data_IF_362628183058
#
_entry.id   IF_362628183058
#
_cell.length_a   1.000
_cell.length_b   1.000
_cell.length_c   1.000
_cell.angle_alpha   90.00
_cell.angle_beta   90.00
_cell.angle_gamma   90.00
#
_symmetry.space_group_name_H-M   'P 1'
#
loop_
_entity.id
_entity.type
_entity.pdbx_description
1 polymer ?
#
# COMPACT_ATOMS: atom_id res chain seq x y z
N UNK A 1 -34.68 7.21 -17.41
CA UNK A 1 -34.38 6.51 -16.79
C UNK A 1 -34.97 4.78 -16.80
N UNK A 2 -33.72 4.51 -17.53
CA UNK A 2 -33.64 2.60 -17.88
C UNK A 2 -32.81 1.60 -16.83
N UNK A 3 -33.59 1.13 -16.09
CA UNK A 3 -32.84 0.26 -15.14
C UNK A 3 -31.94 -1.07 -16.45
N UNK A 4 -31.05 -1.30 -16.25
CA UNK A 4 -31.02 -2.86 -16.68
C UNK A 4 -30.73 -4.00 -16.04
N UNK A 5 -31.46 -4.85 -15.88
CA UNK A 5 -31.69 -5.17 -14.86
C UNK A 5 -30.32 -6.61 -15.10
N UNK A 6 -29.36 -7.14 -14.34
CA UNK A 6 -28.32 -8.49 -14.39
C UNK A 6 -29.29 -9.50 -14.28
N UNK A 7 -28.98 -10.62 -15.39
CA UNK A 7 -29.47 -11.63 -15.44
C UNK A 7 -28.21 -12.43 -14.49
N UNK A 8 -28.61 -13.15 -13.60
CA UNK A 8 -28.03 -13.67 -12.62
C UNK A 8 -28.07 -15.51 -13.12
N UNK A 9 -27.94 -15.66 -14.34
CA UNK A 9 -28.28 -16.95 -14.41
C UNK A 9 -27.11 -17.61 -16.06
N UNK A 10 -25.64 -17.75 -15.32
CA UNK A 10 -24.65 -18.71 -15.82
C UNK A 10 -23.72 -19.10 -14.85
N UNK A 11 -24.21 -20.56 -14.85
CA UNK A 11 -23.19 -21.34 -13.99
C UNK A 11 -21.99 -21.67 -14.95
N UNK A 12 -20.85 -22.20 -15.08
CA UNK A 12 -20.39 -22.85 -15.87
C UNK A 12 -20.18 -24.05 -16.15
N UNK A 13 -20.41 -24.56 -17.06
CA UNK A 13 -20.34 -26.07 -17.23
C UNK A 13 -19.23 -27.45 -16.94
N UNK A 14 -18.99 -26.79 -16.05
CA UNK A 14 -17.73 -27.71 -15.48
C UNK A 14 -18.12 -28.74 -14.44
N UNK A 15 -18.72 -28.47 -13.77
CA UNK A 15 -19.51 -29.46 -12.41
C UNK A 15 -19.97 -30.84 -13.21
N UNK A 16 -19.48 -31.54 -13.29
CA UNK A 16 -19.83 -32.76 -13.62
C UNK A 16 -19.35 -33.82 -12.27
N UNK A 17 -20.46 -34.22 -11.36
CA UNK A 17 -20.34 -35.21 -10.41
C UNK A 17 -19.45 -36.09 -10.45
N UNK A 18 -18.61 -36.92 -9.49
CA UNK A 18 -17.97 -38.08 -9.61
C UNK A 18 -18.51 -39.58 -9.25
N UNK A 19 -18.51 -40.30 -10.07
CA UNK A 19 -18.99 -41.55 -10.04
C UNK A 19 -18.90 -42.23 -8.94
N UNK A 20 -19.30 -42.49 -7.87
CA UNK A 20 -19.26 -43.32 -6.69
C UNK A 20 -18.64 -44.72 -6.96
N UNK A 21 -16.90 -44.82 -6.70
CA UNK A 21 -16.08 -45.88 -7.15
C UNK A 21 -16.24 -47.35 -5.83
N UNK A 22 -16.61 -47.94 -5.72
CA UNK A 22 -16.74 -48.96 -4.76
C UNK A 22 -15.74 -49.46 -3.65
N UNK A 23 -15.67 -49.92 -2.48
CA UNK A 23 -15.07 -50.17 -1.15
C UNK A 23 -14.42 -51.35 -1.39
N UNK A 24 -13.11 -51.25 -1.48
CA UNK A 24 -12.64 -52.84 -1.68
C UNK A 24 -11.51 -52.38 -0.55
N UNK A 25 -12.32 -52.94 0.81
CA UNK A 25 -10.95 -53.34 1.78
C UNK A 25 -10.01 -54.32 2.06
N UNK A 26 -8.85 -53.94 0.91
CA UNK A 26 -7.59 -54.74 1.33
C UNK A 26 -6.70 -54.30 2.41
N UNK A 27 -6.76 -55.19 3.21
CA UNK A 27 -5.72 -55.09 4.44
C UNK A 27 -4.47 -55.08 4.20
N UNK A 28 -3.77 -54.04 4.12
CA UNK A 28 -2.08 -54.23 3.52
C UNK A 28 -1.46 -54.56 4.59
N UNK A 29 -1.36 -55.43 5.26
CA UNK A 29 0.01 -56.08 6.57
C UNK A 29 1.20 -55.23 5.81
N UNK A 30 1.01 -54.17 6.59
CA UNK A 30 2.55 -53.31 6.83
C UNK A 30 3.41 -54.19 7.37
N UNK A 31 4.75 -54.23 6.73
CA UNK A 31 5.80 -54.76 8.03
C UNK A 31 6.50 -54.47 8.96
N UNK A 32 6.56 -54.40 10.29
CA UNK A 32 6.16 -53.55 11.48
C UNK A 32 8.08 -53.24 11.10
N UNK A 33 8.66 -53.45 10.36
CA UNK A 33 10.23 -52.48 10.00
C UNK A 33 9.97 -51.56 9.27
N UNK A 34 8.73 -50.97 8.25
CA UNK A 34 8.07 -50.24 7.63
C UNK A 34 7.41 -49.16 8.48
N UNK A 35 6.87 -49.58 9.50
CA UNK A 35 6.07 -48.62 10.51
C UNK A 35 7.45 -47.94 11.36
N UNK A 36 8.30 -48.86 11.61
CA UNK A 36 9.95 -48.27 12.82
C UNK A 36 10.63 -46.87 11.63
N UNK A 37 10.58 -47.23 10.23
CA UNK A 37 11.38 -46.01 9.35
C UNK A 37 10.83 -45.18 9.23
N UNK A 38 9.14 -45.31 9.32
CA UNK A 38 8.00 -43.96 9.06
C UNK A 38 7.92 -43.48 10.20
N UNK A 39 8.21 -43.84 11.25
CA UNK A 39 8.48 -43.12 12.44
C UNK A 39 9.31 -41.88 13.18
N UNK A 40 10.61 -42.93 12.15
CA UNK A 40 12.01 -41.77 12.70
C UNK A 40 12.23 -41.14 11.64
N UNK A 41 11.42 -41.50 10.25
CA UNK A 41 11.38 -40.04 9.46
C UNK A 41 10.62 -39.02 10.04
N UNK A 42 8.78 -39.41 10.65
CA UNK A 42 8.72 -38.45 10.86
C UNK A 42 9.17 -37.47 12.35
N UNK A 43 9.76 -37.98 13.04
CA UNK A 43 10.42 -37.48 14.29
C UNK A 43 11.72 -36.85 13.50
N UNK A 44 12.35 -36.96 12.71
CA UNK A 44 13.87 -36.30 12.17
C UNK A 44 13.14 -35.16 11.20
N UNK A 45 12.04 -35.51 10.51
CA UNK A 45 11.18 -33.95 10.02
C UNK A 45 10.31 -32.87 11.00
N UNK A 46 10.21 -33.48 11.81
CA UNK A 46 9.36 -32.54 12.90
C UNK A 46 10.86 -31.87 13.77
N UNK A 47 11.86 -31.65 14.22
CA UNK A 47 13.03 -31.10 13.97
C UNK A 47 13.33 -29.89 13.35
N UNK A 48 12.64 -29.88 11.95
CA UNK A 48 13.20 -29.22 11.01
C UNK A 48 12.26 -27.98 11.93
N UNK A 49 12.78 -26.75 12.75
CA UNK A 49 12.66 -25.64 13.04
C UNK A 49 12.41 -25.23 11.75
N UNK A 50 11.28 -24.80 11.37
CA UNK A 50 11.49 -23.73 10.10
C UNK A 50 11.57 -22.42 11.11
N UNK A 51 12.59 -21.71 11.12
CA UNK A 51 13.27 -20.85 11.26
C UNK A 51 12.40 -20.46 9.87
N UNK A 52 11.14 -19.77 10.20
CA UNK A 52 10.65 -18.27 9.18
C UNK A 52 11.47 -17.40 9.65
N UNK A 53 12.58 -17.10 8.98
CA UNK A 53 13.30 -15.73 8.30
C UNK A 53 11.83 -15.26 7.68
N UNK A 54 11.33 -14.69 8.79
CA UNK A 54 10.69 -13.29 8.44
C UNK A 54 11.85 -12.27 7.47
N UNK A 55 11.87 -12.74 6.30
CA UNK A 55 12.62 -11.97 5.16
C UNK A 55 12.05 -10.16 5.08
N UNK A 56 12.63 -9.68 6.55
CA UNK A 56 13.24 -8.71 6.09
C UNK A 56 13.17 -8.53 4.68
N UNK A 57 11.96 -8.03 4.27
CA UNK A 57 12.84 -7.36 2.63
C UNK A 57 13.74 -6.22 3.15
N UNK A 58 14.93 -6.39 3.49
CA UNK A 58 16.42 -5.44 3.04
C UNK A 58 15.67 -4.48 2.04
N UNK A 59 15.17 -3.15 2.40
CA UNK A 59 14.83 -2.45 1.24
C UNK A 59 16.37 -1.69 0.65
N UNK A 60 17.61 -2.37 1.28
CA UNK A 60 18.61 -1.91 0.87
C UNK A 60 18.91 -0.40 1.29
N UNK A 61 18.28 0.20 1.71
CA UNK A 61 18.19 1.42 2.87
C UNK A 61 18.11 1.05 4.83
N UNK A 62 19.23 1.10 4.93
CA UNK A 62 19.47 1.43 6.72
C UNK A 62 18.74 2.08 6.99
N UNK A 63 17.43 1.88 7.52
CA UNK A 63 17.11 3.39 7.88
C UNK A 63 16.06 2.71 9.06
N UNK A 64 15.71 3.31 10.34
CA UNK A 64 14.71 2.77 10.82
C UNK A 64 13.24 2.88 10.51
N UNK A 65 12.44 2.08 10.03
CA UNK A 65 11.28 2.01 9.26
C UNK A 65 9.90 3.17 10.16
N UNK A 66 9.92 3.27 11.44
CA UNK A 66 9.00 3.96 12.09
C UNK A 66 9.66 5.43 12.00
N UNK A 67 10.64 5.64 11.34
CA UNK A 67 10.86 7.47 11.17
C UNK A 67 10.10 7.95 10.17
N UNK A 68 8.91 8.94 10.43
CA UNK A 68 8.41 9.63 9.69
C UNK A 68 8.89 11.16 9.80
N UNK A 69 9.01 11.73 8.86
CA UNK A 69 9.37 13.23 8.66
C UNK A 69 8.44 13.81 7.75
N UNK A 70 8.71 15.27 8.23
CA UNK A 70 7.88 16.13 7.42
C UNK A 70 7.83 15.90 6.03
N UNK A 71 6.78 16.23 4.82
CA UNK A 71 7.18 16.38 3.53
C UNK A 71 8.25 18.11 3.44
N UNK A 72 7.87 18.69 3.84
CA UNK A 72 8.88 19.77 3.61
C UNK A 72 9.05 20.18 5.13
N UNK A 73 10.17 21.52 4.61
CA UNK A 73 10.82 22.06 5.85
C UNK A 73 9.85 22.61 6.52
N UNK A 74 8.84 23.69 5.81
CA UNK A 74 7.97 24.85 6.28
C UNK A 74 6.77 24.45 5.90
N UNK A 75 5.64 24.56 5.83
CA UNK A 75 3.87 23.88 5.33
C UNK A 75 3.35 25.26 5.96
N UNK A 76 1.85 24.94 5.92
CA UNK A 76 0.99 25.51 5.76
C UNK A 76 -0.08 24.56 5.94
N UNK A 77 -0.69 24.19 6.91
CA UNK A 77 -2.04 23.33 6.90
C UNK A 77 -3.28 23.92 5.67
N UNK A 78 -3.13 23.51 4.83
CA UNK A 78 -4.88 23.85 3.91
C UNK A 78 -5.86 23.58 4.50
N UNK A 79 -5.92 22.15 4.76
CA UNK A 79 -7.03 21.22 5.14
C UNK A 79 -6.38 20.63 5.68
N UNK A 80 -6.99 20.19 7.04
CA UNK A 80 -7.00 19.18 8.24
C UNK A 80 -7.70 17.64 7.37
N UNK A 81 -8.02 17.00 8.62
CA UNK A 81 -8.56 15.67 7.83
C UNK A 81 -9.72 15.38 7.40
N UNK A 82 -9.73 14.61 6.40
CA UNK A 82 -10.70 14.54 5.77
C UNK A 82 -10.30 13.04 4.88
N UNK A 83 -11.50 12.71 3.43
CA UNK A 83 -11.40 11.95 2.73
C UNK A 83 -11.78 10.83 3.79
N UNK A 84 -12.78 10.65 5.06
CA UNK A 84 -13.13 9.43 5.38
C UNK A 84 -14.14 8.79 4.40
N UNK A 85 -14.91 9.19 3.99
CA UNK A 85 -16.41 9.07 2.90
C UNK A 85 -15.69 7.75 1.53
N UNK A 86 -14.06 7.65 1.59
CA UNK A 86 -13.80 6.84 0.50
C UNK A 86 -12.05 6.50 0.78
N UNK A 87 -12.55 5.99 2.31
CA UNK A 87 -11.53 5.27 3.37
C UNK A 87 -9.89 5.87 2.97
N UNK A 88 -10.12 7.28 3.08
CA UNK A 88 -9.09 7.77 3.35
C UNK A 88 -9.20 8.65 4.91
N UNK A 89 -7.64 8.97 5.14
CA UNK A 89 -7.78 9.90 6.22
C UNK A 89 -6.28 11.08 6.45
N UNK A 90 -6.42 11.95 4.93
CA UNK A 90 -5.64 12.76 4.35
C UNK A 90 -5.52 14.18 4.75
N UNK A 91 -4.46 14.94 5.22
CA UNK A 91 -4.35 16.56 5.08
C UNK A 91 -3.98 16.93 3.94
N UNK A 92 -4.27 18.44 3.34
CA UNK A 92 -3.48 19.14 2.63
C UNK A 92 -3.00 19.77 3.29
N UNK A 93 -1.28 19.95 2.75
CA UNK A 93 -0.30 21.25 3.18
C UNK A 93 0.45 21.77 2.11
N UNK A 94 0.66 22.89 2.15
CA UNK A 94 1.29 23.58 0.84
C UNK A 94 2.63 24.34 1.49
N UNK A 95 3.48 24.27 0.74
CA UNK A 95 4.42 24.85 1.21
C UNK A 95 5.02 26.08 0.10
N UNK A 96 4.21 26.06 -1.41
CA UNK A 96 4.26 26.79 -2.29
C UNK A 96 4.69 26.36 -3.73
N UNK A 97 4.27 26.91 -4.90
CA UNK A 97 4.09 26.55 -6.38
C UNK A 97 6.11 26.23 -6.28
N UNK A 98 6.14 24.79 -6.93
CA UNK A 98 7.39 24.33 -7.23
C UNK A 98 8.22 24.00 -5.63
N UNK A 99 8.03 23.86 -4.69
CA UNK A 99 8.78 23.93 -3.40
C UNK A 99 9.09 22.37 -3.74
N UNK A 100 10.30 22.28 -2.76
CA UNK A 100 10.74 20.73 -3.29
C UNK A 100 9.97 19.66 -1.86
N UNK A 101 9.10 18.64 -2.58
CA UNK A 101 8.73 17.47 -2.07
C UNK A 101 10.00 16.46 -1.37
N UNK A 102 9.99 16.21 -0.16
CA UNK A 102 10.97 15.29 0.53
C UNK A 102 9.87 13.79 0.83
N UNK A 103 10.92 12.64 0.91
CA UNK A 103 10.08 11.37 1.29
C UNK A 103 9.56 11.29 2.91
N UNK A 104 8.25 11.13 3.38
CA UNK A 104 8.26 10.92 4.54
C UNK A 104 9.25 10.31 5.65
N UNK A 105 9.37 9.05 4.45
CA UNK A 105 9.51 7.61 5.07
C UNK A 105 11.20 7.23 4.31
N UNK A 106 11.46 6.52 5.09
CA UNK A 106 12.61 5.05 4.46
C UNK A 106 11.82 4.25 3.81
N UNK A 107 11.54 4.32 2.43
CA UNK A 107 10.85 3.31 1.82
C UNK A 107 11.86 2.91 0.39
N UNK A 108 10.37 2.32 -0.01
CA UNK A 108 10.62 1.80 -1.92
C UNK A 108 9.62 2.59 -2.42
N UNK A 109 9.58 3.14 -3.25
CA UNK A 109 8.30 3.53 -4.92
C UNK A 109 7.65 2.66 -5.06
N UNK A 110 6.17 1.97 -4.48
CA UNK A 110 5.76 1.21 -4.95
C UNK A 110 4.59 1.46 -6.13
N UNK A 111 4.40 3.05 -6.08
CA UNK A 111 3.60 3.21 -7.24
C UNK A 111 3.77 4.63 -7.98
N UNK A 112 3.59 4.95 -9.33
CA UNK A 112 3.79 6.18 -9.54
C UNK A 112 2.87 6.61 -10.99
N UNK A 113 1.40 7.02 -10.69
CA UNK A 113 0.48 7.38 -11.93
C UNK A 113 -0.27 8.48 -11.80
N UNK A 114 -1.17 8.41 -12.73
CA UNK A 114 -2.11 9.95 -12.73
C UNK A 114 -3.50 8.98 -12.37
N UNK A 115 -4.13 9.22 -11.37
CA UNK A 115 -5.12 8.74 -11.16
C UNK A 115 -6.66 9.17 -12.03
N UNK A 116 -7.77 8.23 -11.92
CA UNK A 116 -8.82 8.21 -12.95
C UNK A 116 -9.53 10.01 -12.91
N UNK A 117 -9.19 10.91 -11.69
CA UNK A 117 -9.82 12.62 -12.14
C UNK A 117 -8.00 13.36 -13.04
N UNK A 118 -6.91 12.66 -12.78
CA UNK A 118 -6.10 13.01 -13.37
C UNK A 118 -5.32 13.44 -12.11
N UNK A 119 -4.64 13.33 -10.90
CA UNK A 119 -4.07 13.53 -10.02
C UNK A 119 -2.69 12.54 -10.15
N UNK A 120 -1.56 13.25 -10.21
CA UNK A 120 -0.57 12.57 -10.53
C UNK A 120 -0.13 11.81 -8.72
N UNK A 121 0.13 11.19 -8.46
CA UNK A 121 -0.08 10.07 -7.62
C UNK A 121 1.29 9.61 -7.24
N UNK A 122 2.20 9.57 -6.21
CA UNK A 122 3.22 9.09 -5.56
C UNK A 122 2.82 7.79 -4.54
N UNK A 123 3.12 6.75 -4.56
CA UNK A 123 3.35 5.66 -3.30
C UNK A 123 4.67 5.35 -2.81
N UNK A 124 4.94 6.04 -1.67
CA UNK A 124 6.18 5.05 -0.96
C UNK A 124 5.67 4.29 -0.01
N UNK A 125 6.48 2.93 -0.16
CA UNK A 125 5.70 1.87 1.08
C UNK A 125 7.48 1.40 2.01
N UNK A 126 7.04 1.32 3.09
CA UNK A 126 7.77 0.02 3.41
C UNK A 126 7.12 -0.77 4.66
N UNK A 127 7.65 -1.24 5.84
CA UNK A 127 7.01 -2.41 6.21
C UNK A 127 6.18 -1.66 7.11
N UNK A 128 6.12 -0.62 7.69
CA UNK A 128 5.14 0.21 8.74
C UNK A 128 4.15 0.95 7.91
N UNK A 129 4.45 1.51 7.29
CA UNK A 129 3.67 2.52 6.28
C UNK A 129 3.48 2.44 4.71
N UNK A 130 2.74 2.91 4.57
CA UNK A 130 2.17 3.53 2.60
C UNK A 130 1.52 4.71 2.70
N UNK A 131 2.40 5.46 2.43
CA UNK A 131 2.43 6.40 2.13
C UNK A 131 2.01 7.56 0.87
N UNK A 132 1.14 8.15 0.55
CA UNK A 132 0.24 8.34 -0.72
C UNK A 132 0.15 9.92 -0.79
N UNK A 133 1.01 10.72 -1.73
CA UNK A 133 1.20 11.79 -1.87
C UNK A 133 0.48 12.21 -3.30
N UNK A 134 -0.27 13.83 -3.43
CA UNK A 134 -0.77 13.75 -4.86
C UNK A 134 -0.36 15.22 -5.08
N UNK A 135 -0.29 15.35 -6.08
CA UNK A 135 -0.66 17.09 -6.87
C UNK A 135 0.61 17.04 -7.06
N UNK A 136 1.69 16.52 -6.66
CA UNK A 136 3.58 16.95 -7.07
C UNK A 136 3.57 16.84 -8.44
N UNK A 137 4.98 17.14 -8.86
CA UNK A 137 5.69 16.56 -10.11
C UNK A 137 7.26 16.05 -9.56
N UNK A 138 6.59 14.74 -9.67
CA UNK A 138 7.24 13.41 -8.81
C UNK A 138 8.92 12.88 -10.25
N UNK A 139 9.82 13.26 -9.27
CA UNK A 139 11.07 13.21 -10.05
C UNK A 139 11.61 11.79 -9.57
N UNK A 140 11.49 10.65 -9.10
CA UNK A 140 11.66 9.24 -9.05
C UNK A 140 10.67 8.65 -9.70
N UNK A 141 11.27 6.92 -9.40
CA UNK A 141 10.78 5.87 -10.78
C UNK A 141 10.06 4.50 -9.44
N UNK A 142 9.14 4.16 -10.45
CA UNK A 142 8.94 2.64 -9.47
C UNK A 142 9.94 2.03 -9.35
N UNK A 143 10.24 0.86 -7.81
CA UNK A 143 11.36 0.16 -7.56
C UNK A 143 11.89 0.98 -7.13
N UNK A 144 12.38 2.78 -6.97
CA UNK A 144 13.03 3.41 -6.77
C UNK A 144 13.56 2.96 -4.76
N UNK A 145 14.19 2.97 -4.53
CA UNK A 145 14.69 3.03 -3.11
C UNK A 145 14.61 4.53 -2.60
N UNK A 146 14.11 5.10 -1.41
CA UNK A 146 14.61 6.60 -0.73
C UNK A 146 14.73 6.79 -0.05
N UNK A 147 14.88 7.80 0.82
CA UNK A 147 14.99 7.98 2.15
C UNK A 147 14.14 8.65 2.99
N UNK A 148 14.03 8.60 3.81
CA UNK A 148 13.37 9.89 4.56
C UNK A 148 14.04 10.98 4.44
N UNK A 149 13.55 12.19 4.28
CA UNK A 149 14.02 14.10 3.91
C UNK A 149 15.07 13.92 2.20
N UNK A 150 14.96 12.43 1.71
CA UNK A 150 15.57 11.98 0.24
C UNK A 150 14.46 13.34 -0.75
N UNK A 151 14.74 14.25 -1.75
CA UNK A 151 13.77 14.40 -2.95
C UNK A 151 13.34 13.76 -3.52
N UNK A 152 11.86 13.78 -3.72
CA UNK A 152 11.49 13.13 -4.67
C UNK A 152 10.05 13.76 -5.73
N UNK A 153 10.20 15.48 -5.51
CA UNK A 153 9.64 15.94 -6.37
C UNK A 153 9.19 17.63 -6.10
N UNK A 154 8.24 18.00 -6.74
CA UNK A 154 8.00 19.24 -6.35
C UNK A 154 6.84 19.39 -6.46
N UNK A 155 6.17 20.43 -5.62
CA UNK A 155 4.93 20.66 -5.21
C UNK A 155 4.23 21.64 -6.53
N UNK A 156 2.84 21.16 -7.03
CA UNK A 156 2.24 21.87 -8.14
C UNK A 156 0.76 21.33 -7.75
N UNK A 157 -0.16 21.88 -8.44
CA UNK A 157 -1.53 22.04 -8.68
C UNK A 157 -2.16 21.09 -9.82
N UNK A 158 -1.39 20.15 -10.23
CA UNK A 158 -1.71 19.20 -11.06
C UNK A 158 -3.16 18.84 -10.63
N UNK A 159 -3.76 17.93 -11.56
CA UNK A 159 -4.98 16.94 -10.98
C UNK A 159 -6.36 18.29 -10.55
N UNK A 160 -7.04 17.76 -9.99
CA UNK A 160 -7.99 18.26 -9.44
C UNK A 160 -8.05 19.28 -8.14
N UNK A 161 -7.53 19.95 -7.93
CA UNK A 161 -6.71 20.84 -7.31
C UNK A 161 -8.30 22.53 -7.46
N UNK A 162 -8.39 22.92 -6.23
CA UNK A 162 -9.59 23.99 -5.95
C UNK A 162 -9.05 25.21 -4.81
N UNK A 163 -8.85 26.71 -5.25
CA UNK A 163 -9.09 27.47 -4.35
C UNK A 163 -10.01 27.56 -3.38
N UNK A 164 -9.44 28.41 -2.55
CA UNK A 164 -10.27 28.64 -1.03
C UNK A 164 -11.74 28.69 -1.14
N UNK A 165 -12.02 28.84 -2.37
CA UNK A 165 -13.58 29.04 -3.00
C UNK A 165 -14.22 27.97 -3.21
N UNK A 166 -13.58 26.78 -3.74
CA UNK A 166 -13.91 25.58 -4.35
C UNK A 166 -13.98 25.47 -5.50
N UNK A 167 -13.56 27.01 -6.09
CA UNK A 167 -13.33 27.12 -7.67
C UNK A 167 -12.03 26.00 -8.86
N UNK A 168 -11.90 25.81 -9.39
CA UNK A 168 -11.07 24.72 -10.20
C UNK A 168 -10.02 25.30 -10.20
N UNK A 169 -8.76 25.39 -10.01
CA UNK A 169 -7.44 25.84 -10.53
C UNK A 169 -6.75 24.84 -11.74
N UNK A 170 -7.50 24.01 -12.56
CA UNK A 170 -6.78 23.86 -13.42
C UNK A 170 -6.72 25.08 -14.70
N UNK A 171 -5.59 25.17 -14.84
CA UNK A 171 -5.17 26.14 -15.60
C UNK A 171 -4.86 27.11 -14.97
N UNK A 172 -4.54 27.54 -14.03
CA UNK A 172 -4.70 29.00 -12.76
C UNK A 172 -3.82 28.96 -12.34
N UNK A 173 -3.52 29.55 -11.60
CA UNK A 173 -2.14 29.94 -10.29
C UNK A 173 -2.54 30.02 -9.04
N UNK A 174 -3.12 28.90 -8.78
CA UNK A 174 -3.81 28.73 -7.40
C UNK A 174 -3.59 27.30 -6.88
N UNK A 175 -4.38 26.68 -5.74
CA UNK A 175 -4.41 25.33 -5.75
C UNK A 175 -3.22 24.41 -5.30
N UNK A 176 -1.96 25.39 -5.35
CA UNK A 176 -0.85 24.70 -5.05
C UNK A 176 -0.76 23.61 -3.54
N UNK A 177 -0.57 22.34 -3.45
CA UNK A 177 -0.44 21.62 -1.87
C UNK A 177 -0.16 20.17 -2.25
N UNK A 178 0.19 19.23 -1.44
CA UNK A 178 0.21 18.10 -1.56
C UNK A 178 -1.19 17.32 -0.35
N UNK A 179 -1.69 16.56 -1.14
CA UNK A 179 -2.80 15.62 -0.52
C UNK A 179 -1.69 14.56 0.29
N UNK A 180 -2.06 14.20 1.25
CA UNK A 180 -0.98 13.72 2.07
C UNK A 180 -1.45 12.40 3.08
N UNK A 181 -1.62 11.38 2.65
CA UNK A 181 -2.76 10.12 3.34
C UNK A 181 -1.21 9.03 3.76
N UNK A 182 -1.25 8.43 5.05
CA UNK A 182 -0.81 7.94 5.67
C UNK A 182 -1.63 6.28 6.18
N UNK A 183 -1.28 5.50 5.73
CA UNK A 183 -1.81 4.00 5.65
C UNK A 183 -0.69 3.29 7.18
N UNK A 184 -1.35 3.63 8.23
CA UNK A 184 0.20 2.41 9.16
C UNK A 184 -0.32 0.69 8.62
N UNK A 185 0.43 -0.02 8.04
CA UNK A 185 0.22 -1.15 7.87
C UNK A 185 0.23 -2.35 9.06
N UNK A 186 0.48 -1.86 10.56
CA UNK A 186 0.73 -2.47 11.81
C UNK A 186 -0.82 -2.36 12.47
N UNK A 187 -1.31 -1.58 12.27
CA UNK A 187 -2.74 -1.46 12.53
C UNK A 187 -3.89 -1.77 11.74
N UNK A 188 -3.76 -1.92 10.29
CA UNK A 188 -4.27 -1.52 9.65
C UNK A 188 -5.17 -0.66 8.92
N UNK A 189 -4.86 0.45 9.25
CA UNK A 189 -5.42 1.49 8.94
C UNK A 189 -4.93 3.38 8.34
N UNK A 190 -5.71 3.65 7.60
CA UNK A 190 -5.40 4.98 7.72
C UNK A 190 -5.46 5.84 8.93
N UNK A 191 -4.12 6.22 9.37
CA UNK A 191 -4.13 7.35 10.57
C UNK A 191 -3.78 9.28 9.58
N UNK A 192 -4.27 9.43 10.80
CA UNK A 192 -3.93 11.48 10.53
C UNK A 192 -2.73 11.52 10.89
N UNK A 193 -2.28 12.31 9.51
CA UNK A 193 -0.68 12.41 9.22
C UNK A 193 -0.14 13.44 10.29
N UNK A 194 -1.04 14.18 10.94
CA UNK A 194 -0.56 15.55 11.73
C UNK A 194 -0.34 14.63 13.09
N UNK A 195 -0.84 13.74 13.36
CA UNK A 195 -0.14 12.90 14.70
C UNK A 195 1.09 12.23 14.76
N UNK A 196 1.76 12.10 13.56
CA UNK A 196 3.25 11.94 12.68
C UNK A 196 3.81 12.93 12.73
N UNK A 197 3.49 14.10 12.24
CA UNK A 197 4.25 15.48 12.05
C UNK A 197 4.42 16.43 13.16
N UNK A 198 3.30 16.03 14.31
CA UNK A 198 3.83 16.57 15.74
C UNK A 198 4.80 15.93 16.44
N UNK A 199 5.85 16.91 16.90
CA UNK A 199 6.94 16.39 17.46
C UNK A 199 5.97 15.97 18.98
#
# INVERSE_FOLDING_TARGET
MAYHNYDIDSQPEWATPYPNGGCLSGFIIVPLSVLVISTMVFFALSQITIVSSATTMDTGIGGNPNVFVSPYDNYTLTQGAHGFSYGHMAIDIAAGKGAIIYSPIHGKVSELFIDGVGNPTLIIENEVYRVTMLHGVYSVHIGESVRAGEIVGTESNLGNTTDMQGNSCRNRDCGYHTHLNVYDKQIGTNINPLDLLEP
#
